data_IF_141300173847
#
_entry.id   IF_141300173847
#
_cell.length_a   1.000
_cell.length_b   1.000
_cell.length_c   1.000
_cell.angle_alpha   90.00
_cell.angle_beta   90.00
_cell.angle_gamma   90.00
#
_symmetry.space_group_name_H-M   'P 1'
#
loop_
_entity.id
_entity.type
_entity.pdbx_description
1 polymer ?
#
# COMPACT_ATOMS: atom_id res chain seq x y z
N UNK A 1 48.46 -29.20 8.98
CA UNK A 1 47.58 -28.33 8.47
C UNK A 1 46.74 -29.13 7.56
N UNK A 2 45.52 -29.35 7.55
CA UNK A 2 44.92 -30.18 6.79
C UNK A 2 44.31 -29.69 5.64
N UNK A 3 45.05 -29.71 4.28
CA UNK A 3 44.46 -28.89 3.01
C UNK A 3 43.04 -29.30 3.18
N UNK A 4 41.98 -28.24 3.09
CA UNK A 4 40.82 -28.32 3.21
C UNK A 4 40.22 -28.98 1.53
N UNK A 5 39.82 -29.66 1.37
CA UNK A 5 39.26 -30.86 -0.03
C UNK A 5 38.45 -29.61 -1.00
N UNK A 6 39.20 -28.84 -1.36
CA UNK A 6 38.22 -27.48 -2.37
C UNK A 6 37.18 -28.15 -3.51
N UNK A 7 37.65 -29.05 -3.92
CA UNK A 7 36.93 -30.45 -4.57
C UNK A 7 35.71 -30.57 -4.06
N UNK A 8 35.91 -31.00 -2.81
CA UNK A 8 34.35 -31.63 -2.26
C UNK A 8 33.19 -30.34 -2.13
N UNK A 9 33.82 -29.24 -1.99
CA UNK A 9 33.14 -27.66 -1.78
C UNK A 9 32.47 -27.79 -2.82
N UNK A 10 33.47 -27.66 -3.97
CA UNK A 10 33.16 -27.57 -5.16
C UNK A 10 31.91 -28.29 -5.84
N UNK A 11 32.01 -29.73 -5.80
CA UNK A 11 31.01 -30.36 -6.23
C UNK A 11 29.81 -30.39 -5.28
N UNK A 12 29.82 -30.09 -3.74
CA UNK A 12 28.85 -30.02 -3.35
C UNK A 12 28.01 -28.41 -3.02
N UNK A 13 29.06 -27.55 -3.71
CA UNK A 13 27.93 -26.15 -4.49
C UNK A 13 27.37 -26.79 -5.90
N UNK A 14 27.93 -27.48 -6.69
CA UNK A 14 26.99 -27.68 -7.87
C UNK A 14 25.77 -28.81 -7.76
N UNK A 15 25.94 -29.68 -6.79
CA UNK A 15 24.93 -30.64 -6.69
C UNK A 15 24.00 -29.58 -5.75
N UNK A 16 24.10 -28.91 -4.57
CA UNK A 16 23.26 -27.44 -4.62
C UNK A 16 22.49 -26.90 -5.46
N UNK A 17 23.23 -26.40 -6.08
CA UNK A 17 22.64 -25.35 -7.62
C UNK A 17 22.20 -26.08 -8.46
N UNK A 18 22.35 -27.35 -9.06
CA UNK A 18 21.11 -28.74 -9.24
C UNK A 18 20.12 -28.58 -8.78
N UNK A 19 20.41 -29.01 -7.37
CA UNK A 19 19.10 -29.03 -6.44
C UNK A 19 17.60 -28.10 -6.48
N UNK A 20 18.51 -26.92 -6.58
CA UNK A 20 17.65 -25.35 -6.40
C UNK A 20 17.18 -25.38 -8.31
N UNK A 21 17.65 -25.72 -9.09
CA UNK A 21 16.98 -25.95 -10.56
C UNK A 21 15.88 -26.47 -10.90
N UNK A 22 16.07 -27.55 -9.86
CA UNK A 22 15.30 -29.05 -9.74
C UNK A 22 13.58 -28.04 -8.83
N UNK A 23 14.25 -27.84 -7.77
CA UNK A 23 13.32 -27.29 -7.00
C UNK A 23 12.40 -25.86 -7.29
N UNK A 24 13.20 -25.28 -8.52
CA UNK A 24 12.53 -24.16 -9.05
C UNK A 24 11.14 -24.47 -9.67
N UNK A 25 9.85 -23.49 -9.14
CA UNK A 25 8.35 -23.59 -9.16
C UNK A 25 8.36 -23.54 -10.98
N UNK A 26 7.21 -24.53 -11.58
CA UNK A 26 6.87 -24.27 -13.25
C UNK A 26 6.90 -23.10 -13.96
N UNK A 27 7.56 -23.17 -14.75
CA UNK A 27 7.91 -22.08 -15.42
C UNK A 27 6.33 -21.64 -16.35
N UNK A 28 6.32 -20.27 -16.11
CA UNK A 28 5.11 -20.41 -17.78
C UNK A 28 4.64 -20.62 -18.52
N UNK A 29 5.57 -21.02 -19.05
CA UNK A 29 5.41 -22.07 -20.39
C UNK A 29 5.06 -23.71 -19.64
N UNK A 30 5.68 -24.13 -18.73
CA UNK A 30 5.13 -25.19 -18.17
C UNK A 30 4.10 -25.60 -18.05
N UNK A 31 3.35 -24.59 -16.98
CA UNK A 31 1.68 -24.29 -16.96
C UNK A 31 1.18 -24.07 -17.99
N UNK A 32 1.52 -24.03 -19.05
CA UNK A 32 0.69 -23.38 -20.33
C UNK A 32 0.71 -25.10 -21.11
N UNK A 33 1.85 -25.77 -21.18
CA UNK A 33 1.47 -27.08 -21.92
C UNK A 33 1.13 -27.70 -20.51
N UNK A 34 1.20 -27.62 -19.40
CA UNK A 34 -0.07 -28.98 -18.65
C UNK A 34 -1.34 -28.61 -18.71
N UNK A 35 -1.71 -26.88 -19.47
CA UNK A 35 -3.13 -26.44 -19.22
C UNK A 35 -3.63 -27.03 -20.86
N UNK A 36 -2.43 -27.19 -21.62
CA UNK A 36 -3.39 -27.57 -22.71
C UNK A 36 -2.77 -29.49 -23.20
N UNK A 37 -2.13 -29.90 -22.19
CA UNK A 37 -2.06 -31.36 -21.95
C UNK A 37 -3.60 -32.26 -21.95
N UNK A 38 -3.45 -32.78 -22.60
CA UNK A 38 -4.64 -33.10 -22.99
C UNK A 38 -5.73 -32.83 -23.44
N UNK A 39 -5.45 -31.72 -24.41
CA UNK A 39 -6.57 -31.07 -24.97
C UNK A 39 -6.44 -31.68 -26.61
N UNK A 40 -7.33 -32.38 -27.44
CA UNK A 40 -7.07 -32.67 -28.95
C UNK A 40 -6.92 -31.28 -29.94
N UNK A 41 -7.64 -30.08 -29.43
CA UNK A 41 -7.78 -28.88 -30.41
C UNK A 41 -7.84 -27.40 -29.05
N UNK A 42 -7.42 -26.55 -29.58
CA UNK A 42 -7.69 -25.44 -28.50
C UNK A 42 -8.59 -24.23 -28.54
N UNK A 43 -9.52 -25.12 -29.70
CA UNK A 43 -11.56 -24.54 -29.44
C UNK A 43 -12.34 -25.89 -28.51
N UNK A 44 -11.33 -26.57 -27.99
CA UNK A 44 -12.20 -27.85 -27.25
C UNK A 44 -12.02 -26.76 -26.23
N UNK A 45 -13.26 -27.26 -25.41
CA UNK A 45 -13.55 -26.43 -23.72
C UNK A 45 -12.06 -26.68 -23.14
N UNK A 46 -12.12 -26.19 -21.96
CA UNK A 46 -10.81 -26.60 -21.15
C UNK A 46 -11.52 -27.17 -20.32
N UNK A 47 -11.20 -28.65 -19.76
CA UNK A 47 -11.24 -29.33 -18.70
C UNK A 47 -11.42 -28.60 -17.82
N UNK A 48 -12.70 -28.36 -16.54
CA UNK A 48 -12.65 -27.66 -15.79
C UNK A 48 -11.69 -28.31 -14.81
N UNK A 49 -10.75 -27.55 -14.20
CA UNK A 49 -9.97 -28.17 -13.07
C UNK A 49 -10.94 -27.57 -12.49
N UNK A 50 -11.39 -27.95 -12.36
CA UNK A 50 -12.26 -27.65 -10.19
C UNK A 50 -10.74 -27.17 -9.43
N UNK A 51 -10.78 -25.60 -9.02
CA UNK A 51 -9.93 -24.99 -8.76
C UNK A 51 -10.43 -25.29 -7.41
N UNK A 52 -9.56 -26.42 -6.72
CA UNK A 52 -9.89 -26.35 -5.39
C UNK A 52 -9.14 -25.14 -4.60
N UNK A 53 -10.55 -24.39 -4.06
CA UNK A 53 -10.59 -23.33 -3.60
C UNK A 53 -8.76 -23.16 -2.69
N UNK A 54 -8.22 -22.41 -3.01
CA UNK A 54 -6.87 -21.66 -2.66
C UNK A 54 -7.64 -21.91 -0.65
N UNK A 55 -6.86 -22.21 0.04
CA UNK A 55 -7.76 -21.76 1.42
C UNK A 55 -6.80 -20.86 1.33
N UNK A 56 -8.37 -20.08 2.28
CA UNK A 56 -8.50 -18.89 3.21
C UNK A 56 -6.95 -18.65 3.78
N UNK A 57 -6.44 -17.40 3.50
CA UNK A 57 -5.42 -17.08 4.28
C UNK A 57 -5.74 -16.81 5.99
N UNK A 58 -6.93 -17.08 5.87
CA UNK A 58 -7.17 -17.21 7.33
C UNK A 58 -7.64 -18.81 7.86
N UNK A 59 -8.01 -19.63 6.82
CA UNK A 59 -7.64 -20.80 7.21
C UNK A 59 -6.31 -21.54 6.98
N UNK A 60 -5.45 -21.11 6.15
CA UNK A 60 -3.78 -21.25 6.61
C UNK A 60 -3.55 -21.66 7.64
N UNK A 61 -3.79 -20.00 7.85
CA UNK A 61 -3.22 -19.30 9.13
C UNK A 61 -3.70 -20.57 10.36
N UNK A 62 -4.64 -20.89 10.40
CA UNK A 62 -5.66 -21.98 11.66
C UNK A 62 -4.85 -23.50 11.21
N UNK A 63 -5.16 -23.81 10.29
CA UNK A 63 -3.86 -24.82 9.82
C UNK A 63 -3.07 -24.84 10.54
N UNK A 64 -2.07 -23.85 10.19
CA UNK A 64 -0.50 -23.55 10.90
C UNK A 64 -0.25 -23.64 12.36
N UNK A 65 -1.58 -23.12 13.22
CA UNK A 65 -1.89 -22.97 14.56
C UNK A 65 -2.72 -24.68 15.06
N UNK A 66 -3.20 -25.29 14.36
CA UNK A 66 -3.94 -26.58 14.82
C UNK A 66 -2.31 -27.52 14.37
N UNK A 67 -1.63 -27.64 13.29
CA UNK A 67 -0.73 -28.22 13.20
C UNK A 67 0.41 -28.11 14.29
N UNK A 68 0.49 -27.08 14.77
CA UNK A 68 1.51 -27.03 16.06
C UNK A 68 0.77 -27.32 17.30
N UNK A 69 -0.50 -27.59 17.12
CA UNK A 69 -1.08 -28.13 18.50
C UNK A 69 -1.68 -27.33 19.76
N UNK A 70 -0.98 -25.81 19.31
CA UNK A 70 -1.92 -24.96 20.20
C UNK A 70 -3.19 -25.01 20.39
N UNK A 71 -3.97 -24.78 19.13
CA UNK A 71 -5.04 -24.21 19.14
C UNK A 71 -6.18 -25.58 18.60
N UNK A 72 -7.52 -25.93 19.42
CA UNK A 72 -8.54 -26.79 19.05
C UNK A 72 -9.25 -26.19 18.54
N UNK A 73 -10.34 -27.01 17.19
CA UNK A 73 -11.33 -26.25 17.11
C UNK A 73 -12.44 -27.25 16.84
N UNK A 74 -13.82 -26.76 17.53
CA UNK A 74 -15.22 -27.47 17.76
C UNK A 74 -16.16 -26.67 17.19
N UNK A 75 -17.26 -27.31 16.50
CA UNK A 75 -18.54 -26.58 15.90
C UNK A 75 -19.83 -27.10 17.24
N UNK A 76 -19.77 -25.49 17.69
CA UNK A 76 -20.85 -25.33 19.34
C UNK A 76 -22.06 -24.38 18.13
N UNK A 77 -23.30 -24.68 19.09
CA UNK A 77 -24.10 -23.66 18.90
C UNK A 77 -24.34 -22.95 20.13
N UNK A 78 -24.12 -21.46 20.23
CA UNK A 78 -23.93 -20.85 21.61
C UNK A 78 -25.39 -19.84 21.69
N UNK A 79 -25.51 -19.36 22.57
CA UNK A 79 -26.58 -18.17 22.65
C UNK A 79 -25.25 -16.42 22.21
N UNK A 80 -25.95 -15.76 21.79
CA UNK A 80 -25.57 -14.70 21.08
C UNK A 80 -25.28 -13.68 22.12
N UNK A 81 -25.84 -14.02 23.42
CA UNK A 81 -25.24 -13.18 24.42
C UNK A 81 -24.36 -13.56 25.22
N UNK A 82 -24.16 -14.90 24.67
CA UNK A 82 -22.76 -15.10 25.45
C UNK A 82 -21.12 -15.02 24.03
N UNK A 83 -21.20 -14.50 23.01
CA UNK A 83 -20.65 -13.70 22.04
C UNK A 83 -20.44 -12.25 22.63
N UNK A 84 -19.19 -12.10 22.52
CA UNK A 84 -19.12 -11.00 23.08
C UNK A 84 -18.20 -10.40 21.65
N UNK A 85 -18.31 -9.00 21.38
CA UNK A 85 -17.64 -8.61 20.26
C UNK A 85 -16.00 -8.46 20.39
N UNK A 86 -15.47 -8.63 18.90
CA UNK A 86 -13.70 -8.61 19.29
C UNK A 86 -13.42 -7.24 19.29
N UNK A 87 -12.82 -6.59 21.02
CA UNK A 87 -12.05 -5.84 20.93
C UNK A 87 -10.79 -5.19 19.96
N UNK A 88 -10.30 -6.39 19.36
CA UNK A 88 -9.38 -6.11 18.27
C UNK A 88 -9.76 -6.03 16.72
N UNK A 89 -10.79 -6.02 16.56
CA UNK A 89 -11.62 -6.33 15.84
C UNK A 89 -10.80 -5.33 14.39
N UNK A 90 -10.16 -5.59 13.37
CA UNK A 90 -9.95 -4.83 12.19
C UNK A 90 -10.53 -3.91 11.59
N UNK A 91 -11.93 -4.27 11.47
CA UNK A 91 -12.74 -3.13 11.18
C UNK A 91 -13.49 -2.96 11.72
N UNK A 92 -13.63 -1.02 11.62
CA UNK A 92 -14.94 -0.82 13.01
C UNK A 92 -16.01 -0.45 12.11
N UNK A 93 -16.35 0.25 11.15
CA UNK A 93 -16.96 0.64 10.19
C UNK A 93 -17.90 -0.23 9.65
N UNK A 94 -19.30 -0.65 9.66
CA UNK A 94 -20.40 -1.59 8.88
C UNK A 94 -21.31 -0.93 8.51
N UNK A 95 -21.72 -0.63 7.10
CA UNK A 95 -22.89 -0.74 6.51
C UNK A 95 -24.19 -1.24 6.88
N UNK A 96 -25.43 -0.30 7.38
CA UNK A 96 -26.44 -0.63 7.62
C UNK A 96 -27.34 -1.43 6.73
N UNK A 97 -26.98 -1.30 5.32
CA UNK A 97 -27.75 -1.91 3.99
C UNK A 97 -27.29 -2.82 4.45
N UNK A 98 -25.62 -3.31 4.84
CA UNK A 98 -25.47 -4.86 4.47
C UNK A 98 -26.04 -5.78 5.50
N UNK A 99 -25.62 -5.24 6.31
CA UNK A 99 -26.73 -6.19 7.35
C UNK A 99 -27.97 -6.16 7.43
N UNK A 100 -28.92 -5.41 6.92
CA UNK A 100 -30.05 -5.92 6.51
C UNK A 100 -30.05 -6.84 5.45
N UNK A 101 -29.23 -6.68 4.53
CA UNK A 101 -29.17 -7.55 3.15
C UNK A 101 -28.78 -9.55 4.03
N UNK A 102 -28.13 -9.19 4.96
CA UNK A 102 -27.29 -10.54 5.55
C UNK A 102 -28.48 -11.30 6.34
N UNK A 103 -28.98 -10.20 6.89
CA UNK A 103 -30.47 -10.68 7.90
C UNK A 103 -31.27 -10.99 6.83
N UNK A 104 -31.77 -10.15 6.05
CA UNK A 104 -33.00 -10.77 4.68
C UNK A 104 -32.59 -12.66 4.29
N UNK A 105 -31.10 -12.74 3.85
CA UNK A 105 -30.51 -14.22 3.56
C UNK A 105 -30.78 -15.08 4.40
N UNK A 106 -30.60 -14.62 6.03
CA UNK A 106 -30.46 -15.57 6.96
C UNK A 106 -31.89 -16.00 7.25
N UNK A 107 -32.93 -15.35 7.01
CA UNK A 107 -34.42 -15.22 7.76
C UNK A 107 -35.22 -16.63 6.39
N UNK A 108 -34.33 -16.16 5.37
CA UNK A 108 -34.76 -16.97 4.50
C UNK A 108 -34.05 -18.62 3.98
N UNK A 109 -32.69 -18.78 4.48
CA UNK A 109 -32.13 -19.74 4.14
C UNK A 109 -31.24 -20.30 5.50
N UNK A 110 -31.50 -19.78 6.51
CA UNK A 110 -30.85 -19.87 7.67
C UNK A 110 -29.64 -19.59 8.19
N UNK A 111 -28.69 -20.04 9.39
CA UNK A 111 -27.13 -19.79 9.12
C UNK A 111 -26.33 -20.62 8.00
N UNK A 112 -26.10 -20.74 7.11
CA UNK A 112 -25.02 -21.97 6.14
C UNK A 112 -23.85 -22.31 6.68
N UNK A 113 -23.09 -20.86 7.22
CA UNK A 113 -21.55 -20.94 7.70
C UNK A 113 -22.18 -20.32 8.97
N UNK A 114 -21.23 -21.51 9.66
CA UNK A 114 -20.74 -20.60 11.27
C UNK A 114 -19.86 -19.78 11.55
N UNK A 115 -20.27 -19.04 12.33
CA UNK A 115 -19.19 -17.41 12.84
C UNK A 115 -18.09 -18.13 13.85
N UNK A 116 -16.90 -17.59 13.44
CA UNK A 116 -15.28 -17.72 14.01
C UNK A 116 -15.42 -17.10 15.43
N UNK A 117 -15.46 -18.09 16.16
CA UNK A 117 -14.74 -17.20 17.29
C UNK A 117 -13.92 -18.08 18.91
N UNK A 118 -13.20 -16.85 19.21
CA UNK A 118 -12.08 -17.67 20.20
C UNK A 118 -12.81 -18.22 21.69
N UNK A 119 -12.47 -18.88 22.27
CA UNK A 119 -12.66 -18.97 24.05
C UNK A 119 -12.30 -17.42 24.14
N UNK A 120 -13.25 -17.32 25.47
CA UNK A 120 -12.96 -15.88 26.23
C UNK A 120 -11.45 -16.63 27.12
N UNK A 121 -10.59 -15.65 27.48
CA UNK A 121 -9.45 -16.08 28.38
C UNK A 121 -9.91 -16.05 29.59
N UNK A 122 -10.56 -15.06 29.95
CA UNK A 122 -10.93 -14.88 31.74
C UNK A 122 -12.48 -15.67 31.74
N UNK A 123 -13.70 -16.11 30.64
CA UNK A 123 -14.64 -16.83 31.23
C UNK A 123 -15.00 -17.66 30.01
N UNK A 124 -15.44 -18.88 30.99
CA UNK A 124 -15.02 -19.98 30.39
C UNK A 124 -16.19 -20.31 29.33
N UNK A 125 -17.57 -19.87 29.52
CA UNK A 125 -18.91 -19.91 28.60
C UNK A 125 -18.94 -18.60 27.97
N UNK A 126 -17.96 -17.95 27.64
CA UNK A 126 -17.78 -16.91 27.02
C UNK A 126 -17.16 -17.34 25.84
N UNK A 127 -17.45 -16.23 24.43
CA UNK A 127 -16.62 -16.36 23.57
C UNK A 127 -16.16 -15.39 22.78
N UNK A 128 -15.19 -14.79 21.79
CA UNK A 128 -15.17 -13.66 21.65
C UNK A 128 -15.16 -13.33 19.88
N UNK A 129 -15.65 -12.68 19.04
CA UNK A 129 -16.12 -13.01 17.77
C UNK A 129 -14.87 -12.63 17.07
N UNK A 130 -14.33 -14.01 16.43
CA UNK A 130 -13.32 -13.21 15.42
C UNK A 130 -13.44 -12.91 14.13
N UNK A 131 -14.84 -13.70 13.15
CA UNK A 131 -15.23 -12.94 12.20
C UNK A 131 -17.00 -13.25 11.90
N UNK A 132 -17.61 -12.88 11.16
CA UNK A 132 -19.35 -13.06 11.11
C UNK A 132 -19.57 -11.49 11.80
N UNK A 133 -19.18 -10.42 12.00
CA UNK A 133 -19.81 -9.87 12.75
C UNK A 133 -21.29 -9.39 11.67
N UNK A 134 -21.60 -9.29 10.57
CA UNK A 134 -22.65 -8.91 10.29
C UNK A 134 -23.63 -10.61 10.02
N UNK A 135 -23.26 -11.21 10.45
CA UNK A 135 -24.00 -12.74 10.86
C UNK A 135 -24.78 -12.49 12.25
N UNK A 136 -23.96 -12.05 13.20
CA UNK A 136 -24.53 -11.56 14.30
C UNK A 136 -25.13 -10.87 14.70
N UNK A 137 -25.17 -9.49 13.75
CA UNK A 137 -25.60 -8.75 13.45
C UNK A 137 -27.03 -8.73 13.32
N UNK A 138 -27.25 -9.38 11.52
CA UNK A 138 -28.17 -9.77 10.96
C UNK A 138 -28.86 -10.73 12.01
N UNK A 139 -28.31 -11.88 12.93
CA UNK A 139 -29.31 -12.42 13.67
C UNK A 139 -29.88 -11.94 14.88
N UNK A 140 -28.80 -11.06 15.41
CA UNK A 140 -30.06 -10.18 16.29
C UNK A 140 -31.27 -9.36 15.69
N UNK A 141 -31.19 -9.23 14.41
CA UNK A 141 -32.24 -7.99 13.79
C UNK A 141 -32.88 -8.96 13.35
N UNK A 142 -32.98 -10.49 12.99
CA UNK A 142 -34.35 -11.34 13.19
C UNK A 142 -34.36 -11.95 14.76
N UNK A 143 -34.10 -11.67 15.59
CA UNK A 143 -34.31 -11.80 17.06
C UNK A 143 -34.22 -13.52 17.29
N UNK A 144 -32.83 -13.88 16.45
CA UNK A 144 -32.55 -15.12 16.55
C UNK A 144 -31.69 -15.80 18.21
N UNK A 145 -31.94 -16.38 19.16
CA UNK A 145 -31.07 -16.87 20.51
C UNK A 145 -29.90 -17.08 20.30
N UNK A 146 -29.48 -18.20 19.21
CA UNK A 146 -28.19 -18.79 19.29
C UNK A 146 -27.84 -18.04 17.41
N UNK A 147 -26.25 -18.68 17.67
CA UNK A 147 -25.64 -18.48 16.84
C UNK A 147 -24.88 -19.98 16.52
N UNK A 148 -24.52 -21.09 14.94
CA UNK A 148 -23.51 -21.47 15.13
C UNK A 148 -22.28 -21.13 14.85
N UNK A 149 -21.25 -21.68 15.70
CA UNK A 149 -20.21 -21.22 16.25
C UNK A 149 -19.01 -22.11 15.77
N UNK A 150 -18.04 -21.75 14.70
CA UNK A 150 -16.74 -22.71 14.80
C UNK A 150 -16.10 -22.02 15.95
N UNK A 151 -15.57 -22.15 17.60
CA UNK A 151 -15.07 -22.05 18.30
C UNK A 151 -13.61 -22.38 18.20
N UNK A 152 -12.71 -21.51 18.43
CA UNK A 152 -11.31 -22.02 18.79
C UNK A 152 -10.91 -21.68 19.98
N UNK A 153 -10.12 -22.84 20.89
CA UNK A 153 -9.55 -22.70 22.07
C UNK A 153 -7.66 -22.54 21.97
N UNK A 154 -7.15 -22.22 23.10
CA UNK A 154 -5.74 -21.94 23.00
C UNK A 154 -5.42 -20.64 22.17
N UNK A 155 -6.21 -19.53 21.97
CA UNK A 155 -5.50 -18.55 21.45
C UNK A 155 -4.84 -17.59 22.44
N UNK A 156 -3.99 -17.06 21.66
CA UNK A 156 -3.36 -15.57 22.19
C UNK A 156 -3.88 -14.69 22.17
N UNK A 157 -3.92 -13.57 22.67
CA UNK A 157 -4.86 -12.16 22.86
C UNK A 157 -4.39 -11.58 21.34
N UNK A 158 -3.61 -12.19 20.35
CA UNK A 158 -3.00 -11.54 19.56
C UNK A 158 -3.81 -11.86 18.23
N UNK A 159 -3.75 -13.18 18.27
CA UNK A 159 -4.22 -14.36 17.66
C UNK A 159 -5.95 -14.30 16.89
N UNK A 160 -6.70 -13.16 17.46
CA UNK A 160 -8.03 -13.04 17.52
C UNK A 160 -7.30 -11.71 16.63
N UNK A 161 -7.02 -10.94 16.53
CA UNK A 161 -6.36 -9.64 15.53
C UNK A 161 -6.00 -10.17 14.30
N UNK A 162 -4.93 -11.39 14.14
CA UNK A 162 -4.52 -11.56 13.29
C UNK A 162 -5.65 -12.47 11.94
N UNK A 163 -6.12 -13.41 12.79
CA UNK A 163 -7.21 -14.22 12.05
C UNK A 163 -8.18 -13.13 11.75
N UNK A 164 -8.34 -12.21 12.62
CA UNK A 164 -9.72 -11.35 11.71
C UNK A 164 -9.48 -10.41 10.76
N UNK A 165 -8.26 -10.11 10.89
CA UNK A 165 -7.37 -9.19 9.92
C UNK A 165 -7.79 -10.53 8.40
N UNK A 166 -7.07 -11.28 8.55
CA UNK A 166 -6.70 -12.28 7.59
C UNK A 166 -7.85 -12.82 6.70
N UNK A 167 -9.18 -12.85 8.12
CA UNK A 167 -10.85 -13.43 7.57
C UNK A 167 -11.13 -12.12 6.72
N UNK A 168 -11.12 -10.66 7.29
CA UNK A 168 -11.66 -9.84 6.42
C UNK A 168 -10.88 -9.01 4.91
N UNK A 169 -9.13 -9.40 5.05
CA UNK A 169 -8.61 -9.41 3.64
C UNK A 169 -9.09 -10.08 2.24
N UNK A 170 -10.19 -11.08 2.45
CA UNK A 170 -10.43 -12.14 1.17
C UNK A 170 -11.74 -11.40 0.98
N UNK A 171 -12.56 -10.62 1.93
CA UNK A 171 -13.76 -10.70 1.54
C UNK A 171 -13.88 -8.65 0.58
N UNK A 172 -13.34 -7.77 1.34
CA UNK A 172 -13.68 -6.43 1.19
C UNK A 172 -12.29 -6.12 2.22
N UNK A 173 -11.24 -4.85 1.08
CA UNK A 173 -9.79 -4.76 1.79
C UNK A 173 -10.15 -3.52 2.57
N UNK A 174 -9.76 -3.88 3.67
CA UNK A 174 -9.84 -2.78 4.97
C UNK A 174 -9.59 -1.85 4.44
N UNK A 175 -9.87 -0.41 5.27
CA UNK A 175 -9.30 1.03 4.72
C UNK A 175 -8.45 1.32 5.59
N UNK A 176 -7.66 1.93 5.02
CA UNK A 176 -6.55 2.52 5.45
C UNK A 176 -6.61 3.39 6.95
N UNK A 177 -7.39 3.87 7.06
CA UNK A 177 -7.77 4.37 8.71
C UNK A 177 -8.23 3.31 9.62
N UNK A 178 -9.29 2.12 9.40
CA UNK A 178 -9.18 1.21 9.99
C UNK A 178 -8.21 0.26 10.53
N UNK A 179 -7.14 -0.12 9.31
CA UNK A 179 -6.08 -0.80 10.13
C UNK A 179 -4.86 0.42 10.91
N UNK A 180 -5.10 1.84 10.87
CA UNK A 180 -4.37 2.93 11.48
C UNK A 180 -5.09 2.20 13.11
N UNK A 181 -6.09 2.78 13.22
CA UNK A 181 -7.04 2.53 14.30
C UNK A 181 -6.87 1.02 15.12
N UNK A 182 -6.73 0.11 14.61
CA UNK A 182 -6.15 -1.25 15.07
C UNK A 182 -4.95 -0.73 15.44
N UNK A 183 -4.02 -0.07 14.82
CA UNK A 183 -2.51 -0.32 15.36
C UNK A 183 -2.51 0.37 16.38
N UNK A 184 -2.99 1.20 16.69
CA UNK A 184 -3.14 2.37 17.76
C UNK A 184 -3.68 1.75 18.83
N UNK A 185 -4.44 0.88 18.59
CA UNK A 185 -4.90 0.32 19.38
C UNK A 185 -4.26 -1.03 19.86
N UNK A 186 -3.73 -2.10 19.20
CA UNK A 186 -3.10 -2.82 19.67
C UNK A 186 -1.41 -2.11 20.63
N UNK A 187 -1.21 -0.61 20.38
CA UNK A 187 -0.21 0.28 21.24
C UNK A 187 -0.81 0.23 22.72
N UNK A 188 -1.93 1.05 22.42
CA UNK A 188 -2.34 1.20 23.83
C UNK A 188 -2.97 0.32 24.74
N UNK A 189 -3.33 -0.38 24.04
CA UNK A 189 -3.44 -1.83 24.97
C UNK A 189 -2.14 -2.55 25.39
N UNK A 190 -1.09 -2.05 25.02
CA UNK A 190 0.27 -2.86 25.38
C UNK A 190 0.79 -3.88 24.85
N UNK A 191 -0.20 -4.30 23.55
CA UNK A 191 0.34 -5.60 22.93
C UNK A 191 1.61 -5.11 21.80
N UNK A 192 2.10 -4.35 21.67
CA UNK A 192 3.45 -3.71 21.34
C UNK A 192 3.68 -2.08 21.90
N UNK A 193 5.43 -2.26 22.69
CA UNK A 193 5.46 -1.32 22.84
C UNK A 193 5.94 -0.17 22.26
N UNK A 194 6.48 -0.68 20.84
CA UNK A 194 7.06 0.12 20.10
C UNK A 194 6.64 -0.39 18.30
N UNK A 195 6.55 0.58 16.95
CA UNK A 195 6.36 0.62 16.11
C UNK A 195 7.42 -0.50 15.98
N UNK A 196 8.32 -0.75 15.82
CA UNK A 196 9.49 -2.15 15.81
C UNK A 196 8.43 -3.25 15.82
N UNK A 197 8.31 -3.05 17.17
CA UNK A 197 7.89 -4.64 17.28
C UNK A 197 6.21 -4.75 17.00
N UNK A 198 5.36 -3.54 16.74
CA UNK A 198 4.00 -3.85 16.22
C UNK A 198 4.51 -4.20 14.94
N UNK A 199 5.61 -4.02 13.81
CA UNK A 199 5.37 -4.45 12.48
C UNK A 199 6.10 -5.67 12.58
N UNK A 200 7.07 -6.30 13.54
CA UNK A 200 6.54 -7.60 13.80
C UNK A 200 5.84 -8.74 14.11
N UNK A 201 5.00 -8.05 14.83
CA UNK A 201 3.37 -8.39 15.50
C UNK A 201 2.84 -8.96 14.36
N UNK A 202 2.43 -7.83 13.47
CA UNK A 202 1.61 -7.44 12.84
C UNK A 202 2.41 -8.05 10.98
N UNK A 203 3.04 -8.33 10.80
CA UNK A 203 4.18 -9.14 10.01
C UNK A 203 3.63 -8.50 8.65
N UNK A 204 4.33 -6.83 8.71
CA UNK A 204 4.59 -6.04 7.91
C UNK A 204 5.75 -5.13 8.20
N UNK A 205 6.32 -4.07 7.24
CA UNK A 205 7.26 -3.56 6.82
C UNK A 205 7.24 -2.03 7.81
N UNK A 206 8.54 -2.44 8.78
CA UNK A 206 7.95 -0.63 9.82
C UNK A 206 7.88 0.50 8.92
N UNK A 207 8.74 0.81 7.86
CA UNK A 207 8.08 1.65 7.16
C UNK A 207 6.59 1.92 7.16
N UNK A 208 5.70 0.66 6.46
CA UNK A 208 4.55 0.78 6.37
C UNK A 208 3.66 0.55 7.65
N UNK A 209 3.89 0.15 8.36
CA UNK A 209 3.59 0.79 10.29
C UNK A 209 3.63 1.85 10.16
N UNK A 210 4.36 3.06 10.50
CA UNK A 210 4.56 4.28 10.47
C UNK A 210 4.17 5.22 9.55
N UNK A 211 3.83 4.96 8.50
CA UNK A 211 3.48 5.79 7.17
C UNK A 211 1.49 5.58 7.61
N UNK A 212 0.77 3.98 8.28
CA UNK A 212 -0.26 4.26 8.52
C UNK A 212 -0.73 4.82 9.51
N UNK A 213 0.26 4.56 10.61
CA UNK A 213 0.22 5.22 12.42
C UNK A 213 -0.28 7.18 11.60
N UNK A 214 0.92 7.35 10.97
CA UNK A 214 0.96 8.80 10.83
C UNK A 214 0.04 9.49 10.58
N UNK A 215 -1.14 8.57 9.30
CA UNK A 215 -2.52 8.95 9.79
C UNK A 215 -2.99 9.36 10.81
N UNK A 216 -3.29 8.78 11.79
CA UNK A 216 -3.90 9.61 13.02
C UNK A 216 -3.22 11.05 13.46
N UNK A 217 -1.97 11.15 13.27
CA UNK A 217 -1.65 12.78 13.21
C UNK A 217 -3.02 13.92 12.86
N UNK A 218 -3.63 13.28 11.68
CA UNK A 218 -4.08 14.40 10.77
C UNK A 218 -5.53 14.59 11.82
N UNK A 219 -6.22 16.46 11.58
CA UNK A 219 -7.54 16.47 12.50
C UNK A 219 -8.24 15.38 11.82
N UNK A 220 -9.58 15.71 12.70
CA UNK A 220 -10.72 14.68 12.80
C UNK A 220 -11.35 15.72 11.73
N UNK A 221 -11.49 16.41 11.31
CA UNK A 221 -12.44 17.31 10.25
C UNK A 221 -11.89 16.20 8.77
N UNK A 222 -10.15 16.40 8.52
CA UNK A 222 -9.74 15.46 7.27
C UNK A 222 -9.89 14.04 7.70
N UNK A 223 -10.15 13.15 8.57
CA UNK A 223 -9.94 12.20 9.15
C UNK A 223 -12.07 11.70 8.90
N UNK A 224 -12.76 12.31 8.70
CA UNK A 224 -14.25 12.48 7.91
C UNK A 224 -14.51 12.07 6.63
N UNK A 225 -13.66 12.87 6.60
CA UNK A 225 -13.41 13.06 4.54
C UNK A 225 -12.50 11.76 4.21
N UNK A 226 -11.71 11.21 5.04
CA UNK A 226 -10.94 10.07 4.48
C UNK A 226 -11.94 8.61 4.60
N UNK A 227 -12.65 8.82 5.95
CA UNK A 227 -13.51 8.00 6.17
C UNK A 227 -15.11 8.00 5.09
N UNK A 228 -15.47 9.12 4.61
CA UNK A 228 -16.55 9.36 3.94
C UNK A 228 -16.14 8.40 2.21
N UNK A 229 -14.93 8.29 1.82
CA UNK A 229 -14.57 7.77 0.84
C UNK A 229 -13.29 7.38 0.61
N UNK A 230 -13.01 5.97 1.48
CA UNK A 230 -11.94 5.46 1.58
C UNK A 230 -10.96 5.07 0.34
N UNK A 231 -11.91 3.90 -0.41
CA UNK A 231 -11.57 3.89 -1.99
C UNK A 231 -10.23 4.66 -2.42
N UNK A 232 -10.58 6.14 -2.38
CA UNK A 232 -9.80 7.86 -2.68
C UNK A 232 -8.54 7.51 -2.15
N UNK A 233 -8.47 7.52 -1.03
CA UNK A 233 -7.48 7.87 0.40
C UNK A 233 -6.74 6.53 0.36
N UNK A 234 -6.07 5.54 -0.50
CA UNK A 234 -5.21 5.03 -0.39
C UNK A 234 -3.52 5.28 0.49
N UNK A 235 -3.06 4.27 0.98
CA UNK A 235 -2.02 4.25 1.92
C UNK A 235 -1.11 5.37 1.46
N UNK A 236 -0.64 5.44 0.37
CA UNK A 236 0.09 6.96 -0.11
C UNK A 236 -0.17 7.91 -0.21
N UNK A 237 -1.70 7.95 -0.80
CA UNK A 237 -2.38 9.34 -0.84
C UNK A 237 -2.57 10.09 0.82
N UNK A 238 -2.91 9.12 1.43
CA UNK A 238 -3.50 9.31 3.07
C UNK A 238 -1.65 9.57 4.01
N UNK A 239 -0.80 9.44 3.55
CA UNK A 239 0.66 9.67 3.65
C UNK A 239 0.82 11.13 2.99
N UNK A 240 0.97 11.58 1.56
CA UNK A 240 1.17 12.69 1.45
C UNK A 240 0.38 13.97 2.00
N UNK A 241 -1.32 13.82 2.22
CA UNK A 241 -1.63 14.44 3.31
C UNK A 241 -0.77 14.52 4.82
N UNK A 242 -0.41 13.92 5.19
CA UNK A 242 0.23 14.02 6.85
C UNK A 242 1.47 14.85 6.34
N UNK A 243 2.26 14.56 5.40
CA UNK A 243 3.52 15.08 4.62
C UNK A 243 2.71 16.42 4.74
N UNK A 244 1.53 16.89 3.77
CA UNK A 244 1.06 18.04 3.31
C UNK A 244 0.54 19.08 4.99
N UNK A 245 0.46 18.30 5.92
CA UNK A 245 -0.09 18.82 7.10
C UNK A 245 0.96 19.25 7.81
N UNK A 246 2.46 18.95 7.85
CA UNK A 246 3.51 19.29 8.26
C UNK A 246 4.27 20.38 7.88
N UNK A 247 3.22 20.78 6.44
CA UNK A 247 4.14 21.89 6.09
C UNK A 247 3.14 23.06 5.99
N UNK A 248 2.11 22.46 6.68
CA UNK A 248 1.30 23.73 6.01
C UNK A 248 0.17 24.08 7.45
N UNK A 249 -1.46 24.09 7.74
CA UNK A 249 -2.24 24.56 8.20
C UNK A 249 -3.32 23.68 8.37
N UNK A 250 -4.05 23.12 9.57
CA UNK A 250 -5.02 22.00 9.57
C UNK A 250 -6.31 22.72 8.55
N UNK A 251 -6.33 24.10 8.31
CA UNK A 251 -7.75 24.47 7.42
C UNK A 251 -7.32 24.13 5.65
N UNK A 252 -5.86 24.12 5.33
CA UNK A 252 -5.23 24.16 3.89
C UNK A 252 -5.56 22.74 4.06
N UNK A 253 -5.05 22.07 4.61
CA UNK A 253 -4.78 19.90 4.94
C UNK A 253 -6.28 19.78 4.57
N UNK A 254 -7.63 20.39 5.21
CA UNK A 254 -9.33 20.22 4.89
C UNK A 254 -9.12 20.41 3.59
N UNK A 255 -8.99 21.79 2.97
CA UNK A 255 -9.56 22.36 1.52
C UNK A 255 -8.59 20.85 0.37
N UNK A 256 -7.53 20.84 0.77
CA UNK A 256 -6.57 19.78 -0.07
C UNK A 256 -7.44 18.34 0.11
N UNK A 257 -7.81 17.72 1.17
CA UNK A 257 -8.38 16.39 1.12
C UNK A 257 -9.92 16.70 0.40
N UNK A 258 -10.83 17.71 0.87
CA UNK A 258 -12.25 18.12 -0.05
C UNK A 258 -11.68 17.59 -1.39
N UNK A 259 -10.67 18.15 -1.79
CA UNK A 259 -10.30 18.65 -3.23
C UNK A 259 -9.82 17.19 -3.82
N UNK A 260 -9.45 16.45 -3.26
CA UNK A 260 -8.97 15.09 -3.60
C UNK A 260 -10.18 13.94 -3.51
N UNK A 261 -11.00 14.13 -2.82
CA UNK A 261 -12.29 13.72 -3.00
C UNK A 261 -13.04 14.27 -4.04
N UNK A 262 -13.38 15.50 -4.43
CA UNK A 262 -14.61 15.97 -5.26
C UNK A 262 -13.77 16.14 -6.32
N UNK A 263 -12.26 15.84 -6.93
CA UNK A 263 -11.37 16.03 -8.43
C UNK A 263 -11.03 14.86 -8.89
N UNK A 264 -11.21 13.90 -7.74
CA UNK A 264 -11.04 12.65 -7.68
C UNK A 264 -9.20 12.80 -8.44
N UNK A 265 -8.36 13.39 -7.57
CA UNK A 265 -7.15 13.27 -8.09
C UNK A 265 -5.99 12.35 -7.53
N UNK A 266 -5.43 12.32 -9.29
CA UNK A 266 -4.12 11.38 -9.34
C UNK A 266 -3.07 11.41 -8.63
N UNK A 267 -2.94 10.42 -7.78
CA UNK A 267 -1.65 10.07 -6.39
C UNK A 267 -0.55 11.08 -7.23
N UNK A 268 -0.09 11.09 -8.22
CA UNK A 268 0.81 11.79 -8.88
C UNK A 268 0.67 13.37 -8.57
N UNK A 269 -0.84 13.97 -9.11
CA UNK A 269 -1.07 14.95 -8.61
C UNK A 269 -1.15 15.75 -7.39
N UNK A 270 -1.53 14.57 -6.24
CA UNK A 270 -1.46 15.16 -5.16
C UNK A 270 -0.13 15.32 -4.15
N UNK A 271 0.82 13.93 -4.76
CA UNK A 271 2.39 14.17 -4.55
C UNK A 271 2.90 15.70 -5.11
N UNK A 272 2.71 16.07 -6.51
CA UNK A 272 3.02 17.26 -7.21
C UNK A 272 2.70 18.86 -6.45
N UNK A 273 1.60 18.74 -5.70
CA UNK A 273 1.02 19.67 -4.98
C UNK A 273 1.69 19.91 -3.94
N UNK A 274 1.94 18.58 -3.15
CA UNK A 274 2.64 18.43 -1.85
C UNK A 274 4.54 19.18 -2.17
N UNK A 275 4.73 18.60 -3.20
CA UNK A 275 6.17 18.78 -3.45
C UNK A 275 6.74 20.57 -3.57
N UNK A 276 5.12 21.06 -4.39
CA UNK A 276 5.53 22.28 -5.09
C UNK A 276 5.13 23.48 -3.51
N UNK A 277 5.17 22.79 -2.78
CA UNK A 277 5.12 23.51 -1.13
C UNK A 277 6.04 23.33 -0.47
N UNK A 278 6.91 22.61 -0.82
CA UNK A 278 8.14 22.06 0.68
C UNK A 278 8.93 22.91 -0.30
N UNK A 279 9.12 22.69 -1.87
CA UNK A 279 10.27 23.01 -2.34
C UNK A 279 10.51 24.49 -3.01
N UNK A 280 9.40 25.51 -2.26
CA UNK A 280 8.82 26.43 -2.38
C UNK A 280 8.74 26.29 -4.29
N UNK A 281 8.25 27.55 -4.69
CA UNK A 281 7.83 27.22 -6.21
C UNK A 281 9.00 26.95 -6.94
N UNK A 282 9.19 25.87 -7.21
CA UNK A 282 10.61 25.47 -8.38
C UNK A 282 10.48 26.03 -9.12
N UNK A 283 11.74 26.96 -9.31
CA UNK A 283 11.62 28.08 -10.81
C UNK A 283 11.13 27.42 -12.04
N UNK A 284 10.43 27.79 -12.77
CA UNK A 284 10.17 27.13 -13.63
C UNK A 284 11.94 27.15 -14.61
N UNK A 285 11.76 26.46 -15.56
CA UNK A 285 13.16 25.64 -16.23
C UNK A 285 13.10 26.46 -16.98
N UNK A 286 14.00 27.50 -16.97
CA UNK A 286 14.15 28.83 -18.06
C UNK A 286 13.98 28.65 -19.29
N UNK A 287 13.03 28.24 -19.87
CA UNK A 287 13.11 27.57 -21.60
C UNK A 287 14.70 29.31 -21.86
N UNK A 288 15.49 28.41 -22.98
CA UNK A 288 16.36 28.93 -23.37
C UNK A 288 15.86 29.72 -24.94
N UNK A 289 16.32 31.18 -24.59
CA UNK A 289 15.99 31.76 -25.65
C UNK A 289 16.59 31.78 -26.68
N UNK A 290 16.52 31.54 -28.08
CA UNK A 290 17.71 31.60 -28.69
C UNK A 290 17.11 32.57 -29.68
N UNK A 291 18.47 33.62 -30.39
CA UNK A 291 18.44 34.53 -31.83
C UNK A 291 19.89 34.17 -32.40
N UNK A 292 18.62 33.58 -33.58
CA UNK A 292 20.06 33.39 -34.52
C UNK A 292 20.61 34.73 -35.57
N UNK A 293 21.86 34.86 -35.44
CA UNK A 293 22.41 35.53 -36.42
C UNK A 293 23.07 35.56 -37.58
N UNK A 294 22.40 36.46 -38.40
CA UNK A 294 22.78 36.39 -39.89
C UNK A 294 23.26 37.79 -40.23
N UNK A 295 24.57 37.32 -41.41
CA UNK A 295 24.92 38.54 -42.63
C UNK A 295 23.74 39.31 -43.31
N UNK A 296 23.89 39.97 -43.54
CA UNK A 296 23.22 40.97 -44.91
C UNK A 296 23.08 40.17 -46.18
N UNK A 297 23.65 39.29 -46.08
CA UNK A 297 23.99 37.70 -47.28
C UNK A 297 22.98 36.85 -46.86
N UNK A 298 22.60 37.07 -46.41
CA UNK A 298 21.45 36.03 -45.70
C UNK A 298 22.36 34.41 -45.01
N UNK A 299 23.59 34.51 -45.18
CA UNK A 299 24.29 33.56 -44.12
C UNK A 299 23.94 33.71 -42.64
N UNK A 300 23.76 32.19 -41.84
CA UNK A 300 23.79 32.28 -40.44
C UNK A 300 25.14 31.97 -39.89
N UNK A 301 25.32 33.06 -39.11
CA UNK A 301 27.08 33.54 -38.58
C UNK A 301 26.79 32.69 -37.03
N UNK A 302 25.63 32.42 -36.91
CA UNK A 302 25.83 31.67 -35.37
C UNK A 302 24.44 31.73 -34.76
N UNK A 303 24.43 31.54 -33.12
CA UNK A 303 23.16 31.78 -31.97
C UNK A 303 23.57 32.66 -30.92
N UNK A 304 22.99 33.44 -30.34
CA UNK A 304 23.05 33.93 -28.89
C UNK A 304 22.14 33.26 -28.08
N UNK A 305 22.33 32.31 -27.54
CA UNK A 305 21.47 31.39 -26.25
C UNK A 305 21.54 32.54 -24.89
N UNK A 306 20.44 33.02 -24.48
CA UNK A 306 19.85 33.49 -23.29
C UNK A 306 19.21 32.38 -22.49
N UNK A 307 19.74 32.64 -21.05
CA UNK A 307 18.65 31.59 -20.48
C UNK A 307 18.20 33.09 -19.23
N UNK A 308 16.90 32.32 -18.80
CA UNK A 308 16.36 33.48 -17.87
C UNK A 308 16.60 33.62 -16.65
N UNK A 309 17.99 32.86 -16.20
CA UNK A 309 18.77 33.11 -15.00
C UNK A 309 19.87 34.23 -15.12
N UNK A 310 19.75 34.93 -16.21
CA UNK A 310 20.87 36.31 -16.67
C UNK A 310 22.20 35.08 -17.34
N UNK A 311 22.07 33.77 -17.64
CA UNK A 311 23.24 33.25 -18.67
C UNK A 311 23.07 33.68 -20.15
N UNK A 312 23.86 33.97 -20.39
CA UNK A 312 24.25 34.45 -22.46
C UNK A 312 25.30 33.41 -22.68
N UNK A 313 25.13 32.91 -23.84
CA UNK A 313 26.33 32.16 -24.25
C UNK A 313 26.16 32.37 -26.03
N UNK A 314 27.24 33.29 -26.56
CA UNK A 314 27.09 33.79 -27.89
C UNK A 314 27.88 32.39 -28.70
N UNK A 315 28.13 32.33 -29.48
CA UNK A 315 28.66 31.39 -30.79
C UNK A 315 28.45 31.70 -31.70
N UNK A 316 29.20 32.43 -32.48
CA UNK A 316 29.22 32.82 -33.65
C UNK A 316 30.74 32.33 -34.47
N UNK A 317 30.97 32.30 -35.86
CA UNK A 317 31.93 31.76 -36.66
C UNK A 317 31.97 33.05 -37.51
N UNK A 318 32.71 33.65 -37.28
CA UNK A 318 33.41 35.09 -38.11
C UNK A 318 34.54 34.36 -38.82
N UNK A 319 34.16 34.38 -40.12
CA UNK A 319 35.32 33.76 -41.26
C UNK A 319 36.32 34.79 -41.24
N UNK A 320 36.53 35.99 -40.25
CA UNK A 320 37.90 37.41 -40.56
C UNK A 320 38.32 37.24 -39.12
N UNK A 321 39.70 37.16 -38.93
CA UNK A 321 40.12 37.31 -37.12
C UNK A 321 39.99 38.78 -36.67
N UNK A 322 40.09 39.75 -37.71
CA UNK A 322 39.93 41.30 -37.03
C UNK A 322 38.70 41.69 -36.86
N UNK A 323 37.53 41.25 -37.19
CA UNK A 323 36.48 41.00 -36.63
C UNK A 323 36.06 40.15 -35.52
N UNK A 324 36.42 39.21 -35.69
CA UNK A 324 36.59 38.60 -34.46
C UNK A 324 37.24 39.24 -33.19
N UNK A 325 38.56 39.91 -33.46
CA UNK A 325 38.73 40.56 -32.51
C UNK A 325 37.70 42.17 -32.07
N UNK A 326 37.64 42.40 -32.78
CA UNK A 326 36.74 44.11 -32.75
C UNK A 326 35.17 43.38 -32.10
N UNK A 327 34.78 41.86 -31.81
CA UNK A 327 33.96 41.59 -31.51
C UNK A 327 33.77 41.22 -29.86
N UNK A 328 35.47 40.89 -29.45
CA UNK A 328 36.21 40.43 -28.31
C UNK A 328 36.14 42.11 -28.01
N UNK A 329 36.67 42.85 -28.44
CA UNK A 329 37.13 43.86 -27.63
C UNK A 329 35.96 44.99 -27.31
N UNK A 330 34.48 44.82 -28.13
CA UNK A 330 33.55 45.44 -27.84
C UNK A 330 32.68 45.04 -26.60
N UNK A 331 32.35 43.33 -26.17
CA UNK A 331 32.48 42.63 -25.63
C UNK A 331 32.98 43.07 -23.95
N UNK A 332 34.19 43.05 -23.82
CA UNK A 332 35.35 43.25 -23.17
C UNK A 332 34.86 44.85 -22.50
N UNK A 333 34.59 45.44 -23.59
CA UNK A 333 33.98 47.02 -23.09
C UNK A 333 33.02 47.13 -22.35
N UNK A 334 31.53 46.71 -22.70
CA UNK A 334 30.59 45.98 -22.07
C UNK A 334 30.49 45.41 -20.59
N UNK A 335 31.21 44.65 -20.68
CA UNK A 335 32.12 44.12 -19.03
C UNK A 335 32.61 44.42 -18.39
N UNK A 336 33.48 45.60 -19.12
CA UNK A 336 34.19 46.60 -17.85
C UNK A 336 33.06 48.25 -17.57
N UNK A 337 32.38 48.20 -18.53
CA UNK A 337 31.04 49.28 -18.21
C UNK A 337 30.35 48.75 -17.02
N UNK A 338 30.02 47.39 -16.61
CA UNK A 338 29.25 46.91 -15.74
C UNK A 338 29.70 46.25 -14.63
N UNK A 339 31.13 46.85 -14.49
CA UNK A 339 32.45 46.26 -13.51
C UNK A 339 32.68 45.28 -13.31
N UNK A 340 32.45 44.18 -14.42
CA UNK A 340 33.41 43.11 -14.32
C UNK A 340 34.65 42.71 -14.85
N UNK A 341 35.47 42.49 -13.92
CA UNK A 341 37.13 42.48 -14.28
C UNK A 341 37.30 40.77 -14.94
N UNK A 342 37.70 40.90 -16.44
CA UNK A 342 38.08 39.78 -16.79
C UNK A 342 39.73 39.45 -16.46
N UNK A 343 39.80 38.36 -16.45
CA UNK A 343 41.25 37.84 -16.24
C UNK A 343 42.13 37.20 -17.00
#
# INVERSE_FOLDING_TARGET
MTKKDFSAALNAGVKRDQTMREASAPSRFDRVDEALSGRSSLLAPAKETVVSPTPSDAEAYLANLEQSGKVRSRYITMPISHIDDNPLNSRTIYKEELIAARAASMARDGQLVPVLAGRHPDFADRAILIDGQFRKLGALRNRAETLDVKLLEGLDPIDFYRLARAANNEREQETVLDVALGYKKLLDQGHAKSNDELAVLVEEGKSKVSKILSLLELPQSVLDVIAAQPKQFGLSTSYELTLYLKATDDKRTLAFAERIRDEELPFQKVKAIRESLENGRAPRKSLSRQYKVSTDDGAEIGAIKEWGDGKVRVDLVLGSAEKAEAYVVAFKKLLADDGHQLK
#
